data_IF_006742385622
#
_entry.id   IF_006742385622
#
_cell.length_a   1.000
_cell.length_b   1.000
_cell.length_c   1.000
_cell.angle_alpha   90.00
_cell.angle_beta   90.00
_cell.angle_gamma   90.00
#
_symmetry.space_group_name_H-M   'P 1'
#
loop_
_entity.id
_entity.type
_entity.pdbx_description
1 polymer ?
#
# COMPACT_ATOMS: atom_id res chain seq x y z
N UNK A 1 -12.29 -30.74 -33.09
CA UNK A 1 -12.28 -29.01 -32.27
C UNK A 1 -11.02 -28.95 -31.97
N UNK A 2 -10.66 -28.20 -32.19
CA UNK A 2 -9.34 -27.67 -31.22
C UNK A 2 -9.47 -26.60 -30.46
N UNK A 3 -8.87 -26.31 -29.25
CA UNK A 3 -9.11 -24.88 -27.95
C UNK A 3 -9.82 -24.93 -27.13
N UNK A 4 -10.10 -26.11 -26.36
CA UNK A 4 -10.01 -26.30 -24.75
C UNK A 4 -8.78 -25.88 -24.32
N UNK A 5 -8.86 -24.34 -23.50
CA UNK A 5 -7.85 -23.81 -22.78
C UNK A 5 -7.88 -24.02 -21.46
N UNK A 6 -7.20 -24.72 -20.75
CA UNK A 6 -6.51 -25.08 -19.81
C UNK A 6 -7.20 -23.86 -18.68
N UNK A 7 -8.22 -24.45 -17.65
CA UNK A 7 -8.23 -23.78 -16.44
C UNK A 7 -6.89 -23.19 -15.66
N UNK A 8 -6.68 -21.96 -15.99
CA UNK A 8 -5.74 -21.08 -14.63
C UNK A 8 -6.63 -21.86 -13.17
N UNK A 9 -6.27 -22.29 -12.50
CA UNK A 9 -6.39 -22.74 -10.99
C UNK A 9 -7.11 -20.94 -10.26
N UNK A 10 -7.41 -20.23 -10.71
CA UNK A 10 -7.66 -18.66 -9.78
C UNK A 10 -7.81 -19.00 -8.53
N UNK A 11 -7.11 -18.16 -7.54
CA UNK A 11 -6.66 -18.59 -5.93
C UNK A 11 -7.73 -17.06 -6.09
N UNK A 12 -8.82 -17.75 -5.63
CA UNK A 12 -9.22 -16.71 -5.02
C UNK A 12 -9.53 -16.22 -3.03
N UNK A 13 -8.75 -15.38 -2.94
CA UNK A 13 -8.58 -14.84 -1.17
C UNK A 13 -10.17 -14.29 -0.51
N UNK A 14 -10.41 -14.92 0.49
CA UNK A 14 -11.99 -14.43 0.50
C UNK A 14 -11.08 -13.21 1.93
N UNK A 15 -11.37 -11.82 1.74
CA UNK A 15 -10.98 -11.34 3.10
C UNK A 15 -12.23 -10.41 3.73
N UNK A 16 -13.36 -10.78 4.59
CA UNK A 16 -14.21 -10.19 5.17
C UNK A 16 -13.73 -9.07 6.24
N UNK A 17 -14.39 -8.15 6.27
CA UNK A 17 -14.38 -6.84 7.51
C UNK A 17 -14.61 -7.22 8.76
N UNK A 18 -15.32 -8.68 9.18
CA UNK A 18 -15.98 -8.77 10.38
C UNK A 18 -14.52 -9.66 11.26
N UNK A 19 -14.12 -8.92 12.13
CA UNK A 19 -13.26 -9.50 13.32
C UNK A 19 -13.39 -10.86 14.07
N UNK A 20 -14.65 -11.26 14.07
CA UNK A 20 -15.33 -12.35 14.38
C UNK A 20 -14.90 -13.71 13.55
N UNK A 21 -14.82 -13.02 12.46
CA UNK A 21 -14.43 -14.19 11.12
C UNK A 21 -12.98 -14.42 10.86
N UNK A 22 -11.76 -13.27 11.20
CA UNK A 22 -10.85 -13.40 11.35
C UNK A 22 -10.11 -13.35 12.21
N UNK A 23 -9.34 -14.32 12.88
CA UNK A 23 -8.90 -13.84 14.33
C UNK A 23 -7.64 -12.80 14.21
N UNK A 24 -7.53 -11.88 12.94
CA UNK A 24 -6.90 -10.82 13.20
C UNK A 24 -7.84 -9.31 12.43
N UNK A 25 -7.92 -8.31 12.84
CA UNK A 25 -8.80 -7.16 12.56
C UNK A 25 -7.98 -6.12 11.54
N UNK A 26 -8.14 -6.29 10.04
CA UNK A 26 -7.54 -5.07 9.40
C UNK A 26 -8.80 -3.51 9.65
N UNK A 27 -8.23 -2.72 10.86
CA UNK A 27 -9.04 -1.98 10.76
C UNK A 27 -9.70 -0.49 10.22
N UNK A 28 -8.74 -0.96 8.63
CA UNK A 28 -8.92 -0.02 7.61
C UNK A 28 -9.91 -0.80 6.55
N UNK A 29 -10.41 -2.03 6.25
CA UNK A 29 -10.91 -2.84 6.31
C UNK A 29 -12.30 -2.64 5.84
N UNK A 30 -13.17 -2.01 6.97
CA UNK A 30 -14.25 -1.02 6.85
C UNK A 30 -14.35 -0.20 6.56
N UNK A 31 -13.58 1.05 6.01
CA UNK A 31 -13.21 2.39 5.50
C UNK A 31 -13.38 1.79 3.97
N UNK A 32 -11.77 1.03 3.87
CA UNK A 32 -12.06 0.58 2.45
C UNK A 32 -12.64 0.28 1.23
N UNK A 33 -13.59 -0.60 2.29
CA UNK A 33 -15.07 -1.53 1.28
C UNK A 33 -15.73 -0.08 1.31
N UNK A 34 -16.37 0.54 2.08
CA UNK A 34 -17.40 2.19 2.12
C UNK A 34 -16.84 2.95 1.19
N UNK A 35 -15.91 3.33 0.73
CA UNK A 35 -15.39 4.34 0.04
C UNK A 35 -14.81 3.48 -1.56
N UNK A 36 -14.74 1.94 -1.42
CA UNK A 36 -14.65 1.63 -2.95
C UNK A 36 -15.15 2.27 -4.03
N UNK A 37 -14.50 2.80 -5.18
CA UNK A 37 -15.22 3.10 -6.04
C UNK A 37 -15.28 2.09 -7.29
N UNK A 38 -16.51 2.48 -7.61
CA UNK A 38 -17.04 1.69 -9.08
C UNK A 38 -15.67 1.68 -10.18
N UNK A 39 -15.73 0.55 -11.11
CA UNK A 39 -14.02 0.80 -12.18
C UNK A 39 -15.27 -0.38 -12.88
N UNK A 40 -15.11 0.24 -14.14
CA UNK A 40 -15.66 -0.52 -15.75
C UNK A 40 -14.81 -1.47 -15.70
N UNK A 41 -15.14 -2.85 -15.99
CA UNK A 41 -14.17 -3.83 -16.76
C UNK A 41 -14.38 -3.68 -18.39
N UNK A 42 -13.05 -3.96 -19.24
CA UNK A 42 -13.26 -3.76 -20.67
C UNK A 42 -15.09 -4.63 -20.77
N UNK A 43 -15.29 -5.77 -20.37
CA UNK A 43 -16.62 -6.46 -20.88
C UNK A 43 -17.60 -5.65 -20.43
N UNK A 44 -17.66 -4.36 -20.04
CA UNK A 44 -18.51 -3.60 -19.01
C UNK A 44 -19.43 -3.32 -17.98
N UNK A 45 -18.48 -4.79 -17.06
CA UNK A 45 -19.34 -5.52 -15.84
C UNK A 45 -18.41 -4.16 -15.05
N UNK A 46 -18.85 -3.54 -14.18
CA UNK A 46 -18.49 -2.60 -12.91
C UNK A 46 -18.64 -3.71 -11.95
N UNK A 47 -17.16 -3.55 -11.06
CA UNK A 47 -16.44 -3.96 -9.83
C UNK A 47 -16.08 -2.78 -9.08
N UNK A 48 -16.08 -2.81 -7.92
CA UNK A 48 -15.86 -2.27 -6.32
C UNK A 48 -14.23 -2.59 -6.07
N UNK A 49 -13.17 -1.19 -6.68
CA UNK A 49 -11.86 -1.37 -6.51
C UNK A 49 -11.77 -0.02 -5.19
N UNK A 50 -10.60 -1.20 -4.18
CA UNK A 50 -10.28 -0.18 -3.03
C UNK A 50 -9.35 0.89 -3.60
N UNK A 51 -9.47 2.20 -2.70
CA UNK A 51 -9.22 3.61 -3.05
C UNK A 51 -7.61 2.97 -3.06
N UNK A 52 -6.39 3.56 -3.45
CA UNK A 52 -4.74 3.23 -3.35
C UNK A 52 -4.84 3.95 -1.73
N UNK A 53 -5.15 4.82 -1.47
CA UNK A 53 -4.30 5.03 0.01
C UNK A 53 -5.01 4.19 1.03
N UNK A 54 -6.28 3.36 0.74
CA UNK A 54 -6.77 2.81 1.49
C UNK A 54 -6.22 1.17 1.70
N UNK A 55 -5.75 0.98 0.17
CA UNK A 55 -5.06 -0.04 -0.30
C UNK A 55 -3.90 -0.34 0.80
N UNK A 56 -3.02 0.92 0.26
CA UNK A 56 -2.13 1.15 1.27
C UNK A 56 -1.77 1.08 2.78
N UNK A 57 -2.84 1.52 3.51
CA UNK A 57 -3.13 1.34 4.87
C UNK A 57 -3.19 -0.02 5.28
N UNK A 58 -4.40 -0.74 4.38
CA UNK A 58 -4.25 -2.55 5.22
C UNK A 58 -3.07 -3.17 4.71
N UNK A 59 -2.27 -3.13 3.38
CA UNK A 59 -1.14 -3.67 3.36
C UNK A 59 0.03 -3.05 4.46
N UNK A 60 0.11 -1.61 4.87
CA UNK A 60 0.56 -1.80 6.43
C UNK A 60 0.32 -1.97 7.50
N UNK A 61 -1.10 -2.53 7.63
CA UNK A 61 -1.33 -2.72 8.77
C UNK A 61 -1.15 -4.50 9.27
N UNK A 62 -1.28 -5.09 7.76
CA UNK A 62 -0.88 -6.80 7.67
C UNK A 62 0.76 -7.05 7.98
N UNK A 63 1.12 -6.07 7.36
CA UNK A 63 2.88 -5.95 7.51
C UNK A 63 2.85 -5.67 9.19
N UNK A 64 2.43 -5.14 9.90
CA UNK A 64 2.48 -5.16 11.28
C UNK A 64 2.43 -6.09 11.76
N UNK A 65 1.08 -6.20 11.47
CA UNK A 65 0.29 -7.78 12.60
C UNK A 65 1.01 -8.88 12.02
N UNK A 66 1.69 -9.12 10.67
CA UNK A 66 1.69 -10.32 10.53
C UNK A 66 3.53 -10.68 10.04
N UNK A 67 3.94 -9.43 10.16
CA UNK A 67 5.19 -9.18 9.30
C UNK A 67 6.11 -9.65 10.05
N UNK A 68 6.31 -10.10 11.48
CA UNK A 68 7.24 -10.50 12.33
C UNK A 68 8.78 -9.70 12.20
N UNK A 69 8.51 -8.75 11.39
CA UNK A 69 9.87 -7.47 11.69
C UNK A 69 10.68 -8.21 10.30
N UNK A 70 10.10 -9.05 9.51
CA UNK A 70 11.00 -8.99 8.54
C UNK A 70 10.32 -8.75 7.02
N UNK A 71 11.09 -7.49 6.74
CA UNK A 71 10.84 -7.22 5.26
C UNK A 71 11.16 -8.09 3.93
N UNK A 72 11.73 -8.87 4.03
CA UNK A 72 12.65 -9.58 2.80
C UNK A 72 11.39 -10.44 2.40
N UNK A 73 10.38 -11.08 3.24
CA UNK A 73 9.68 -12.39 2.89
C UNK A 73 8.50 -11.72 3.03
N UNK A 74 7.53 -10.82 3.10
CA UNK A 74 6.62 -10.06 3.06
C UNK A 74 5.74 -9.45 1.78
N UNK A 75 4.79 -10.14 1.43
CA UNK A 75 4.32 -10.13 0.10
C UNK A 75 4.13 -8.79 0.44
N UNK A 76 3.14 -8.01 1.36
CA UNK A 76 2.20 -6.98 1.49
C UNK A 76 3.56 -5.67 1.46
N UNK A 77 4.98 -5.62 1.07
CA UNK A 77 5.90 -4.83 0.97
C UNK A 77 5.73 -4.84 -0.59
N UNK A 78 5.72 -5.97 -1.01
CA UNK A 78 5.83 -6.20 -2.83
C UNK A 78 4.73 -5.09 -3.09
N UNK A 79 3.51 -5.32 -2.70
CA UNK A 79 2.40 -4.79 -2.88
C UNK A 79 1.97 -3.67 -2.76
N UNK A 80 3.17 -2.86 -2.00
CA UNK A 80 3.10 -1.67 -1.14
C UNK A 80 4.24 -0.56 -1.74
N UNK A 81 5.04 -1.25 -2.78
CA UNK A 81 6.29 -1.06 -3.84
C UNK A 81 5.30 -0.77 -4.82
N UNK A 82 4.72 -1.78 -5.15
CA UNK A 82 3.65 -1.62 -6.73
C UNK A 82 3.12 -0.58 -6.86
N UNK A 83 2.70 -0.11 -5.54
CA UNK A 83 1.33 1.11 -5.99
C UNK A 83 2.28 2.58 -5.27
N UNK A 84 3.77 2.67 -4.99
CA UNK A 84 4.15 3.76 -4.33
C UNK A 84 5.31 4.01 -5.22
N UNK A 85 6.05 2.94 -6.05
CA UNK A 85 6.72 3.35 -7.28
C UNK A 85 5.79 3.69 -8.43
N UNK A 86 6.36 4.69 -8.84
CA UNK A 86 6.31 5.91 -10.46
C UNK A 86 5.00 6.45 -10.27
N UNK A 87 4.20 6.33 -9.56
CA UNK A 87 2.84 7.36 -9.06
C UNK A 87 2.91 8.62 -8.64
N UNK A 88 2.96 9.19 -9.62
CA UNK A 88 3.06 10.56 -9.18
C UNK A 88 1.56 11.04 -8.67
N UNK A 89 0.58 10.66 -9.19
CA UNK A 89 -0.56 10.80 -8.77
C UNK A 89 -1.12 10.63 -7.28
N UNK A 90 -0.76 9.94 -6.81
CA UNK A 90 -0.21 8.98 -5.22
C UNK A 90 -0.10 10.03 -4.50
N UNK A 91 0.31 10.81 -4.34
CA UNK A 91 0.54 12.40 -3.47
C UNK A 91 -0.67 12.71 -3.33
N UNK A 92 -1.09 13.65 -4.54
CA UNK A 92 -2.50 14.30 -4.36
C UNK A 92 -3.61 13.49 -3.91
N UNK A 93 -3.58 11.97 -4.22
CA UNK A 93 -5.27 11.21 -3.75
C UNK A 93 -4.71 11.08 -2.23
N UNK A 94 -3.57 11.05 -1.49
CA UNK A 94 -2.72 10.53 -0.57
C UNK A 94 -3.86 12.04 0.96
N UNK A 95 -2.96 13.09 -0.07
CA UNK A 95 -3.36 14.63 0.76
C UNK A 95 -5.06 14.97 0.54
N UNK A 96 -5.93 13.81 -0.06
CA UNK A 96 -7.31 14.48 -0.47
C UNK A 96 -8.14 13.49 0.48
N UNK A 97 -7.42 12.35 1.73
CA UNK A 97 -7.83 11.56 2.42
C UNK A 97 -8.20 12.09 3.68
N UNK A 98 -8.77 11.31 4.48
CA UNK A 98 -8.93 11.52 5.74
C UNK A 98 -8.13 11.84 6.67
N UNK A 99 -7.76 12.94 7.87
CA UNK A 99 -6.51 13.10 8.16
C UNK A 99 -6.22 12.10 9.07
N UNK A 100 -7.00 11.15 9.73
CA UNK A 100 -6.51 9.88 10.69
C UNK A 100 -5.89 8.92 9.40
N UNK A 101 -6.07 8.59 8.02
CA UNK A 101 -5.47 7.57 7.38
C UNK A 101 -4.16 8.25 7.26
N UNK A 102 -3.92 9.57 6.91
CA UNK A 102 -2.63 10.01 5.92
C UNK A 102 -2.06 9.94 7.28
N UNK A 103 -2.57 10.59 8.85
CA UNK A 103 -1.29 10.30 9.80
C UNK A 103 -0.68 9.06 9.68
N UNK A 104 -1.97 7.94 9.73
CA UNK A 104 -1.38 6.30 10.10
C UNK A 104 -0.65 6.10 8.87
N UNK A 105 -0.92 6.28 7.63
CA UNK A 105 0.26 6.10 6.92
C UNK A 105 1.33 6.56 6.71
N UNK A 106 1.76 8.08 7.14
CA UNK A 106 2.43 8.70 7.40
C UNK A 106 3.69 7.85 8.03
N UNK A 107 3.09 7.73 9.19
CA UNK A 107 3.47 7.35 10.75
C UNK A 107 4.16 5.85 10.16
N UNK A 108 2.96 4.66 9.55
CA UNK A 108 3.31 3.38 9.28
C UNK A 108 4.68 3.35 8.35
N UNK A 109 4.72 4.22 7.64
CA UNK A 109 5.61 4.35 6.12
C UNK A 109 7.11 4.46 7.15
N UNK A 110 7.26 5.36 8.01
CA UNK A 110 7.79 5.97 8.74
C UNK A 110 8.68 5.33 9.45
N UNK A 111 7.64 4.14 10.10
CA UNK A 111 8.62 2.64 10.98
C UNK A 111 8.83 2.06 10.45
N UNK A 112 8.31 1.74 9.04
CA UNK A 112 9.21 0.80 7.96
C UNK A 112 10.32 1.41 7.81
N UNK A 113 10.65 2.65 7.55
CA UNK A 113 11.68 2.94 7.24
C UNK A 113 13.13 3.11 8.37
N UNK A 114 12.62 3.45 9.39
CA UNK A 114 13.56 3.10 10.86
C UNK A 114 13.69 1.78 11.17
N UNK A 115 12.92 0.90 11.15
CA UNK A 115 13.49 -0.59 10.77
C UNK A 115 14.62 -1.27 9.85
N UNK A 116 14.34 -0.46 8.45
CA UNK A 116 15.11 -1.18 7.53
C UNK A 116 16.31 -0.43 7.40
N UNK A 117 16.61 0.76 8.44
CA UNK A 117 18.33 1.27 8.60
C UNK A 117 18.58 0.00 9.69
N UNK A 118 18.05 -0.45 10.16
CA UNK A 118 19.08 -1.80 11.08
C UNK A 118 19.80 -3.19 10.24
N UNK A 119 18.60 -3.05 8.92
CA UNK A 119 18.99 -4.27 8.65
C UNK A 119 19.62 -4.23 7.35
N UNK A 120 20.84 -5.18 6.99
CA UNK A 120 21.53 -4.64 5.85
C UNK A 120 20.58 -4.90 4.59
N UNK A 121 19.23 -3.93 4.33
CA UNK A 121 18.49 -4.60 3.23
C UNK A 121 18.97 -4.44 1.90
N UNK A 122 19.07 -5.17 0.74
CA UNK A 122 19.13 -4.51 -0.75
C UNK A 122 18.53 -4.03 -1.70
N UNK A 123 17.12 -4.35 -1.02
CA UNK A 123 15.98 -4.07 -1.91
C UNK A 123 15.40 -2.46 -2.05
N UNK A 124 16.03 -1.76 -0.92
CA UNK A 124 15.71 -0.47 -0.90
C UNK A 124 17.15 0.51 -0.93
N UNK A 125 18.25 -0.27 -1.17
CA UNK A 125 19.48 0.40 -1.95
C UNK A 125 19.29 0.34 -3.37
N UNK A 126 18.95 -0.34 -3.96
CA UNK A 126 18.22 -0.12 -5.35
C UNK A 126 17.31 1.03 -6.12
N UNK A 127 16.41 1.00 -4.93
CA UNK A 127 15.37 1.89 -5.39
C UNK A 127 15.61 3.15 -5.05
N UNK A 128 15.19 3.82 -6.21
CA UNK A 128 15.54 5.28 -6.28
C UNK A 128 13.93 6.15 -6.93
N UNK A 129 13.71 6.61 -5.89
CA UNK A 129 12.46 7.78 -5.70
C UNK A 129 12.18 8.50 -6.98
N UNK A 130 10.70 8.41 -7.53
CA UNK A 130 10.10 9.46 -8.86
C UNK A 130 10.44 10.55 -8.09
N UNK A 131 10.48 11.71 -9.47
CA UNK A 131 11.04 13.21 -9.36
C UNK A 131 9.90 13.95 -8.68
N UNK A 132 8.86 13.78 -8.40
CA UNK A 132 7.85 14.03 -8.02
C UNK A 132 7.94 14.20 -6.08
N UNK A 133 8.84 12.99 -5.98
CA UNK A 133 8.96 12.92 -4.39
C UNK A 133 9.79 13.98 -3.74
N UNK A 134 10.71 14.13 -4.88
CA UNK A 134 11.98 15.18 -4.38
C UNK A 134 11.58 16.87 -4.62
N UNK A 135 10.24 16.96 -4.79
CA UNK A 135 9.81 18.61 -4.98
C UNK A 135 9.51 19.29 -3.28
N UNK A 136 10.17 20.39 -3.27
CA UNK A 136 9.73 21.23 -1.83
C UNK A 136 8.58 21.14 -1.65
N UNK A 137 7.62 20.57 -0.50
CA UNK A 137 6.63 21.13 -0.05
C UNK A 137 6.65 21.99 1.16
N UNK A 138 5.63 22.61 1.60
CA UNK A 138 6.11 23.83 3.00
C UNK A 138 5.55 23.28 3.68
N UNK A 139 6.67 22.54 5.13
CA UNK A 139 7.16 22.23 6.25
C UNK A 139 6.21 21.58 7.10
N UNK A 140 4.95 21.36 6.84
CA UNK A 140 4.35 20.72 7.75
C UNK A 140 3.42 19.59 7.05
N UNK A 141 3.73 19.43 5.92
CA UNK A 141 3.14 17.95 5.20
C UNK A 141 4.09 16.59 5.85
N UNK A 142 3.01 15.61 6.83
CA UNK A 142 3.97 14.50 7.00
C UNK A 142 4.47 13.60 5.96
N UNK A 143 3.63 13.56 4.66
CA UNK A 143 4.14 12.82 3.43
C UNK A 143 5.23 13.08 2.62
N UNK A 144 5.69 14.65 2.65
CA UNK A 144 6.92 15.40 2.46
C UNK A 144 8.20 14.88 3.77
N UNK A 145 7.99 14.82 4.49
CA UNK A 145 9.13 14.61 5.41
C UNK A 145 9.68 12.76 5.32
N UNK A 146 8.20 11.70 5.07
CA UNK A 146 8.73 10.45 4.60
C UNK A 146 9.26 10.51 2.88
N UNK A 147 8.89 11.42 2.40
CA UNK A 147 9.50 11.21 1.22
C UNK A 147 10.94 11.74 0.90
N UNK A 148 11.54 12.51 1.68
CA UNK A 148 12.89 12.91 2.19
C UNK A 148 13.61 11.91 2.65
N UNK A 149 12.82 11.33 3.10
CA UNK A 149 14.13 10.25 4.22
C UNK A 149 13.88 9.03 3.14
N UNK A 150 13.14 8.56 2.10
CA UNK A 150 13.12 7.38 1.33
C UNK A 150 14.35 7.97 -0.01
N UNK A 151 14.19 9.29 -0.29
CA UNK A 151 15.33 9.73 -1.24
C UNK A 151 16.86 9.76 -0.52
N UNK A 152 16.64 9.85 0.86
CA UNK A 152 18.26 10.24 1.42
C UNK A 152 19.16 8.82 1.80
N UNK A 153 18.53 7.79 1.35
CA UNK A 153 18.91 5.98 1.84
C UNK A 153 20.69 6.69 0.85
N UNK A 154 21.33 5.71 1.16
CA UNK A 154 22.75 5.26 0.62
C UNK A 154 22.29 3.77 -0.54
#
# INVERSE_FOLDING_TARGET
MPNALIGRDLLVDFMPDDEAILNFTNRWYRDALQTAADYALPSGTLIRVVTPSYFLATKLEAYRGRGRNDPLGSRDIEDILAVVDGRDSLHAELAQTEPALQHYIAHAISALLASNRRGKNSYFSAWKPSPCFQQPSNGNDPIHHVSQRLSSMP
#
